data_IF_131843149937
#
_entry.id   IF_131843149937
#
_cell.length_a   1.000
_cell.length_b   1.000
_cell.length_c   1.000
_cell.angle_alpha   90.00
_cell.angle_beta   90.00
_cell.angle_gamma   90.00
#
_symmetry.space_group_name_H-M   'P 1'
#
loop_
_entity.id
_entity.type
_entity.pdbx_description
1 polymer ?
#
# COMPACT_ATOMS: atom_id res chain seq x y z
N UNK A 1 -19.69 2.22 23.87
CA UNK A 1 -19.57 2.29 22.51
C UNK A 1 -19.79 0.68 22.08
N UNK A 2 -21.05 0.61 20.86
CA UNK A 2 -21.34 -0.60 20.79
C UNK A 2 -20.41 -1.88 20.34
N UNK A 3 -20.74 -3.32 21.09
CA UNK A 3 -19.96 -4.59 20.94
C UNK A 3 -20.71 -5.12 19.81
N UNK A 4 -21.09 -4.38 18.58
CA UNK A 4 -21.66 -4.65 17.88
C UNK A 4 -20.97 -5.73 16.58
N UNK A 5 -19.51 -5.40 16.46
CA UNK A 5 -18.85 -5.89 15.08
C UNK A 5 -18.95 -7.35 15.72
N UNK A 6 -18.33 -7.81 16.96
CA UNK A 6 -17.68 -9.07 16.82
C UNK A 6 -19.00 -10.33 16.65
N UNK A 7 -20.41 -10.07 16.69
CA UNK A 7 -21.38 -10.93 16.06
C UNK A 7 -21.75 -11.37 14.79
N UNK A 8 -21.37 -10.22 13.80
CA UNK A 8 -21.97 -10.15 12.34
C UNK A 8 -20.96 -10.30 11.30
N UNK A 9 -19.83 -10.80 11.90
CA UNK A 9 -18.57 -11.31 10.72
C UNK A 9 -18.50 -12.85 11.40
N UNK A 10 -19.20 -14.12 10.42
CA UNK A 10 -19.13 -15.12 10.06
C UNK A 10 -17.79 -15.93 9.38
N UNK A 11 -17.55 -15.50 8.35
CA UNK A 11 -16.03 -15.40 7.97
C UNK A 11 -14.66 -15.01 8.11
N UNK A 12 -14.01 -15.95 7.81
CA UNK A 12 -12.48 -15.62 8.39
C UNK A 12 -12.04 -14.32 7.08
N UNK A 13 -11.47 -13.58 7.84
CA UNK A 13 -10.96 -12.41 7.15
C UNK A 13 -9.73 -11.36 7.68
N UNK A 14 -8.91 -10.53 6.75
CA UNK A 14 -7.52 -10.48 6.92
C UNK A 14 -7.79 -8.61 6.46
N UNK A 15 -7.39 -7.68 6.97
CA UNK A 15 -6.87 -6.54 6.34
C UNK A 15 -6.01 -6.31 5.36
N UNK A 16 -6.29 -6.16 4.04
CA UNK A 16 -5.52 -5.89 3.00
C UNK A 16 -4.86 -4.78 2.76
N UNK A 17 -5.25 -3.92 3.40
CA UNK A 17 -4.46 -2.57 3.74
C UNK A 17 -4.25 -2.14 5.28
N UNK A 18 -3.34 -2.45 5.62
CA UNK A 18 -3.45 -1.23 7.21
C UNK A 18 -2.12 -0.26 7.20
N UNK A 19 -1.60 0.72 7.77
CA UNK A 19 -0.23 1.37 8.40
C UNK A 19 -0.06 0.87 9.65
N UNK A 20 0.44 0.42 9.79
CA UNK A 20 1.02 -0.30 11.35
C UNK A 20 1.82 1.01 11.75
N UNK A 21 3.00 1.37 10.57
CA UNK A 21 3.70 2.44 11.05
C UNK A 21 3.01 3.74 11.52
N UNK A 22 1.79 4.40 11.20
CA UNK A 22 0.92 5.46 11.25
C UNK A 22 0.66 4.82 12.98
N UNK A 23 -0.15 4.03 13.09
CA UNK A 23 -0.47 3.18 14.43
C UNK A 23 0.76 3.40 15.37
N UNK A 24 2.25 2.85 15.27
CA UNK A 24 3.82 3.30 15.90
C UNK A 24 3.68 4.77 16.22
N UNK A 25 3.57 5.24 15.24
CA UNK A 25 4.09 6.81 14.99
C UNK A 25 2.64 7.52 16.32
N UNK A 26 1.23 7.20 16.25
CA UNK A 26 0.44 7.64 17.27
C UNK A 26 0.81 7.28 18.18
N UNK A 27 1.04 5.75 18.64
CA UNK A 27 0.96 5.45 20.38
C UNK A 27 2.47 5.26 20.59
N UNK A 28 3.66 5.21 20.19
CA UNK A 28 4.91 5.22 20.31
C UNK A 28 5.51 3.80 21.21
N UNK A 29 4.33 2.63 20.77
CA UNK A 29 4.77 1.78 21.49
C UNK A 29 4.16 0.33 20.99
N UNK A 30 4.48 -0.69 20.54
CA UNK A 30 4.29 -2.14 20.64
C UNK A 30 4.03 -2.18 18.56
N UNK A 31 3.33 -3.06 18.28
CA UNK A 31 3.44 -3.97 17.11
C UNK A 31 1.46 -4.19 17.49
N UNK A 32 1.33 -5.27 15.93
CA UNK A 32 0.18 -6.07 16.06
C UNK A 32 -0.47 -6.87 17.21
N UNK A 33 0.65 -7.56 17.25
CA UNK A 33 0.31 -8.08 18.30
C UNK A 33 -0.03 -7.50 19.44
N UNK A 34 0.57 -6.44 19.88
CA UNK A 34 0.43 -5.63 21.19
C UNK A 34 -1.03 -5.01 21.38
N UNK A 35 -1.29 -4.36 20.14
CA UNK A 35 -2.58 -3.64 19.51
C UNK A 35 -3.67 -4.45 20.16
N UNK A 36 -3.77 -6.04 19.41
CA UNK A 36 -4.83 -7.01 19.54
C UNK A 36 -5.09 -7.16 20.99
N UNK A 37 -3.89 -7.30 22.17
CA UNK A 37 -3.95 -7.32 22.83
C UNK A 37 -4.41 -6.30 24.16
N UNK A 38 -3.94 -5.11 24.05
CA UNK A 38 -4.23 -3.67 24.49
C UNK A 38 -5.43 -3.28 24.03
N UNK A 39 -6.49 -3.80 23.10
CA UNK A 39 -7.71 -4.04 22.71
C UNK A 39 -8.56 -4.77 22.20
N UNK A 40 -9.25 -5.85 23.50
CA UNK A 40 -9.92 -6.95 23.04
C UNK A 40 -11.19 -6.30 22.05
N UNK A 41 -11.82 -5.48 22.97
CA UNK A 41 -12.94 -5.19 21.85
C UNK A 41 -12.57 -5.13 20.46
N UNK A 42 -11.40 -4.66 19.81
CA UNK A 42 -10.81 -4.65 18.12
C UNK A 42 -10.45 -6.19 17.72
N UNK A 43 -10.05 -7.29 18.61
CA UNK A 43 -10.11 -8.60 18.10
C UNK A 43 -11.07 -8.87 17.95
N UNK A 44 -10.82 -9.18 16.95
CA UNK A 44 -12.39 -10.30 15.66
C UNK A 44 -11.92 -12.13 16.19
N UNK A 45 -12.57 -13.17 16.51
CA UNK A 45 -12.00 -14.44 15.96
C UNK A 45 -11.96 -14.71 14.79
N UNK A 46 -12.06 -14.42 13.93
CA UNK A 46 -12.50 -14.45 12.87
C UNK A 46 -10.89 -13.99 12.02
N UNK A 47 -10.49 -12.90 12.69
CA UNK A 47 -9.54 -11.77 12.18
C UNK A 47 -8.47 -13.02 12.07
N UNK A 48 -7.72 -13.14 10.98
CA UNK A 48 -6.19 -13.84 10.07
C UNK A 48 -5.39 -12.99 10.42
N UNK A 49 -5.28 -11.91 9.89
CA UNK A 49 -4.31 -11.03 10.32
C UNK A 49 -4.53 -9.60 8.99
N UNK A 50 -3.20 -9.15 8.21
CA UNK A 50 -2.96 -8.07 7.78
C UNK A 50 -2.09 -7.82 6.84
N UNK A 51 -2.26 -7.26 5.87
CA UNK A 51 -0.91 -6.29 4.91
C UNK A 51 -0.64 -4.70 4.96
N UNK A 52 -0.24 -4.53 5.85
CA UNK A 52 0.93 -3.35 6.21
C UNK A 52 1.78 -2.95 4.92
N UNK A 53 1.40 -1.92 4.43
CA UNK A 53 1.80 -0.52 3.44
C UNK A 53 2.70 0.13 4.05
N UNK A 54 3.94 -0.27 3.50
CA UNK A 54 4.99 1.04 4.02
C UNK A 54 5.21 1.97 2.55
N UNK A 55 4.66 3.34 3.06
CA UNK A 55 4.04 4.10 2.03
C UNK A 55 5.43 5.37 1.90
N UNK A 56 6.23 5.45 3.00
CA UNK A 56 7.08 6.50 3.54
C UNK A 56 8.35 5.81 2.89
N UNK A 57 9.52 6.34 1.95
CA UNK A 57 10.79 5.33 2.09
C UNK A 57 11.76 6.18 2.98
N UNK A 58 11.39 7.17 3.82
CA UNK A 58 12.72 7.27 5.07
C UNK A 58 12.55 6.05 6.01
N UNK A 59 11.75 5.59 5.84
CA UNK A 59 11.49 4.08 6.86
C UNK A 59 12.42 3.11 6.26
N UNK A 60 12.68 3.16 4.93
CA UNK A 60 13.30 1.73 4.81
C UNK A 60 14.31 2.07 3.65
N UNK A 61 15.25 3.38 3.75
CA UNK A 61 15.91 3.80 3.02
C UNK A 61 17.02 4.62 3.67
N UNK A 62 17.79 3.83 4.18
CA UNK A 62 19.00 4.54 5.15
C UNK A 62 19.31 6.35 5.01
N UNK A 63 19.68 6.30 4.03
CA UNK A 63 20.38 7.58 3.55
C UNK A 63 19.50 8.57 3.00
N UNK A 64 18.06 9.04 3.68
CA UNK A 64 17.08 9.72 3.18
C UNK A 64 16.81 11.24 4.66
N UNK A 65 16.64 10.05 5.50
CA UNK A 65 16.67 11.25 6.78
C UNK A 65 16.75 9.95 7.89
N UNK A 66 17.41 10.08 8.83
CA UNK A 66 18.74 9.18 9.49
C UNK A 66 17.79 8.73 10.59
N UNK A 67 16.69 9.88 10.91
CA UNK A 67 16.27 10.41 12.27
C UNK A 67 14.73 9.43 12.11
N UNK A 68 14.55 9.53 11.01
CA UNK A 68 12.90 8.28 10.46
C UNK A 68 13.32 6.94 9.70
N UNK A 69 14.40 6.49 9.92
CA UNK A 69 15.07 5.00 9.31
C UNK A 69 14.75 4.06 9.86
N UNK A 70 14.24 3.04 9.80
CA UNK A 70 13.56 2.00 10.91
C UNK A 70 13.38 0.82 10.26
N UNK A 71 14.51 0.23 9.30
CA UNK A 71 14.29 -1.52 8.86
C UNK A 71 14.02 -1.72 9.07
N UNK A 72 14.72 -2.18 10.67
CA UNK A 72 14.74 -3.14 11.86
C UNK A 72 13.23 -3.45 12.71
N UNK A 73 12.84 -1.80 12.70
CA UNK A 73 11.21 -2.05 13.28
C UNK A 73 10.43 -2.54 12.00
N UNK A 74 10.77 -2.32 11.02
CA UNK A 74 9.84 -3.31 9.99
C UNK A 74 9.98 -4.37 9.90
N UNK A 75 10.91 -5.46 9.82
CA UNK A 75 11.28 -6.69 10.28
C UNK A 75 10.83 -7.19 11.34
N UNK A 76 10.91 -6.27 12.52
CA UNK A 76 10.29 -6.69 13.61
C UNK A 76 8.73 -7.08 13.65
N UNK A 77 7.98 -5.85 12.67
CA UNK A 77 6.97 -6.12 13.06
C UNK A 77 6.17 -7.11 11.66
N UNK A 78 6.92 -7.68 10.65
CA UNK A 78 6.75 -8.89 10.14
C UNK A 78 7.08 -10.13 10.50
N UNK A 79 7.86 -10.07 11.60
CA UNK A 79 7.55 -11.10 12.63
C UNK A 79 6.35 -11.93 13.32
N UNK A 80 5.25 -11.09 13.27
CA UNK A 80 4.21 -11.55 13.60
C UNK A 80 3.13 -12.55 12.46
N UNK A 81 2.54 -13.66 13.36
CA UNK A 81 1.91 -14.25 12.60
C UNK A 81 0.84 -13.75 12.00
N UNK A 82 0.02 -12.76 12.49
CA UNK A 82 -0.96 -12.08 11.94
C UNK A 82 -0.49 -10.96 10.67
N UNK A 83 0.86 -10.89 10.43
CA UNK A 83 1.44 -10.09 9.34
C UNK A 83 1.84 -11.05 8.47
N UNK A 84 0.53 -10.83 6.97
CA UNK A 84 0.49 -12.02 6.20
C UNK A 84 1.36 -11.69 4.51
N UNK A 85 2.04 -10.40 4.71
CA UNK A 85 2.77 -9.70 4.05
C UNK A 85 2.91 -8.98 4.29
N UNK A 86 3.39 -7.54 3.01
CA UNK A 86 3.57 -6.16 3.21
C UNK A 86 3.70 -5.95 1.40
N UNK A 87 3.49 -4.16 1.40
CA UNK A 87 3.80 -3.63 0.39
C UNK A 87 4.89 -2.13 0.96
N UNK A 88 5.46 -2.15 0.01
CA UNK A 88 6.65 -1.10 0.07
C UNK A 88 6.09 -0.18 -1.34
N UNK A 89 6.09 1.27 -1.22
CA UNK A 89 6.39 2.14 -2.47
C UNK A 89 6.25 4.02 -1.31
N UNK A 90 6.48 4.71 -2.81
CA UNK A 90 6.94 5.53 -2.40
C UNK A 90 5.28 6.77 -2.78
N UNK A 91 4.72 6.58 -1.68
CA UNK A 91 3.28 7.15 -1.61
C UNK A 91 3.04 8.43 -2.87
N UNK A 92 2.25 9.18 -3.01
CA UNK A 92 2.39 10.60 -4.15
C UNK A 92 3.04 11.76 -2.76
N UNK A 93 2.43 11.65 -1.73
CA UNK A 93 2.79 12.01 -0.67
C UNK A 93 4.19 12.69 -0.33
N UNK A 94 4.73 11.83 -0.92
CA UNK A 94 6.46 11.45 -0.56
C UNK A 94 7.37 11.75 -1.72
N UNK A 95 6.43 11.96 -2.69
CA UNK A 95 6.61 12.09 -4.24
C UNK A 95 8.00 13.28 -4.43
N UNK A 96 7.85 13.77 -3.89
CA UNK A 96 8.99 15.16 -3.66
C UNK A 96 10.34 14.68 -3.53
N UNK A 97 10.34 13.90 -2.58
CA UNK A 97 11.78 13.25 -1.69
C UNK A 97 12.19 11.93 -3.18
N UNK A 98 10.89 11.88 -4.02
CA UNK A 98 11.87 10.34 -4.78
C UNK A 98 12.64 10.70 -5.75
N UNK A 99 13.60 9.75 -5.40
CA UNK A 99 15.15 9.54 -6.27
C UNK A 99 15.53 8.06 -6.57
N UNK A 100 16.78 7.89 -7.00
CA UNK A 100 17.34 6.83 -7.56
C UNK A 100 17.53 5.69 -6.01
N UNK A 101 17.92 6.47 -5.13
CA UNK A 101 18.14 5.39 -3.67
C UNK A 101 16.90 4.77 -3.43
N UNK A 102 15.94 5.31 -3.54
CA UNK A 102 14.22 4.82 -3.71
C UNK A 102 13.79 3.57 -4.03
N UNK A 103 13.94 3.80 -5.91
CA UNK A 103 14.01 2.72 -6.53
C UNK A 103 14.91 1.80 -6.47
N UNK A 104 16.22 2.27 -6.51
CA UNK A 104 17.45 0.88 -6.11
C UNK A 104 16.93 -0.01 -4.83
N UNK A 105 16.37 0.81 -3.52
CA UNK A 105 15.77 -0.15 -2.41
C UNK A 105 14.32 -0.77 -2.72
N UNK A 106 13.80 -0.42 -3.67
CA UNK A 106 12.04 -1.12 -3.87
C UNK A 106 12.96 -2.39 -4.50
N UNK A 107 13.83 -2.13 -5.51
CA UNK A 107 14.22 -3.17 -6.27
C UNK A 107 14.95 -4.88 -5.46
N UNK A 108 15.82 -3.98 -4.79
CA UNK A 108 16.35 -4.81 -3.09
C UNK A 108 15.59 -5.69 -2.60
N UNK A 109 14.20 -5.00 -1.87
CA UNK A 109 13.14 -5.44 -1.66
C UNK A 109 12.46 -6.39 -2.22
N UNK A 110 12.52 -6.45 -3.33
CA UNK A 110 11.50 -7.18 -4.43
C UNK A 110 12.39 -8.61 -4.79
N UNK A 111 14.03 -8.61 -4.65
CA UNK A 111 14.68 -9.34 -4.88
C UNK A 111 14.63 -9.83 -3.85
N UNK A 112 14.52 -9.41 -2.61
CA UNK A 112 14.79 -10.92 -1.35
C UNK A 112 13.26 -10.51 -0.47
N UNK A 113 12.18 -10.57 -1.83
CA UNK A 113 10.70 -10.98 -1.10
C UNK A 113 10.63 -11.42 0.39
N UNK A 114 11.41 -12.81 0.29
CA UNK A 114 11.37 -13.45 1.81
C UNK A 114 11.68 -12.62 2.63
N UNK A 115 12.49 -11.93 2.82
CA UNK A 115 12.92 -11.21 4.40
C UNK A 115 12.16 -10.18 4.04
N UNK A 116 11.55 -9.42 3.23
CA UNK A 116 10.57 -8.35 3.52
C UNK A 116 9.18 -8.64 3.21
N UNK A 117 8.91 -9.95 3.18
CA UNK A 117 7.82 -10.28 3.04
C UNK A 117 6.67 -9.56 2.09
N UNK A 118 7.35 -9.13 0.94
CA UNK A 118 7.23 -8.41 -0.22
C UNK A 118 5.78 -8.73 -1.07
N UNK A 119 4.79 -8.61 -0.74
CA UNK A 119 3.59 -8.83 -2.15
C UNK A 119 3.54 -7.84 -3.04
N UNK A 120 3.57 -6.90 -2.66
CA UNK A 120 3.01 -5.52 -3.98
C UNK A 120 4.23 -4.50 -3.72
N UNK A 121 4.52 -4.05 -4.75
CA UNK A 121 4.73 -2.35 -4.34
C UNK A 121 3.41 -1.49 -4.24
N UNK A 122 4.15 -0.69 -3.71
CA UNK A 122 2.71 0.63 -3.02
C UNK A 122 2.50 0.84 -1.55
N UNK A 123 2.28 1.04 -1.53
CA UNK A 123 1.01 2.88 -2.10
C UNK A 123 2.03 3.57 -2.83
N UNK A 124 1.67 3.37 -4.15
CA UNK A 124 1.93 4.16 -5.14
C UNK A 124 1.01 5.04 -6.36
N UNK A 125 0.83 6.00 -7.37
CA UNK A 125 -0.07 6.76 -7.41
C UNK A 125 0.07 7.92 -7.64
N UNK A 126 -0.85 8.64 -7.67
CA UNK A 126 -1.45 9.88 -7.73
C UNK A 126 -2.38 10.41 -6.90
N UNK A 127 -1.77 11.68 -6.38
CA UNK A 127 -2.82 12.70 -5.71
C UNK A 127 -2.47 14.01 -5.89
N UNK A 128 -3.52 14.85 -6.47
CA UNK A 128 -3.62 15.90 -6.88
C UNK A 128 -2.03 16.75 -7.53
N UNK A 129 -1.99 16.56 -8.91
CA UNK A 129 -0.62 16.99 -9.70
C UNK A 129 0.44 17.00 -8.96
N UNK A 130 0.70 15.76 -8.67
CA UNK A 130 2.02 15.37 -7.61
C UNK A 130 2.65 14.59 -9.01
N UNK A 131 4.10 14.06 -8.59
CA UNK A 131 5.13 13.94 -9.50
C UNK A 131 5.03 12.69 -10.00
N UNK A 132 4.72 12.77 -11.26
CA UNK A 132 4.01 11.66 -12.37
C UNK A 132 5.98 10.93 -12.48
N UNK A 133 7.02 10.83 -12.48
CA UNK A 133 7.74 10.68 -12.68
C UNK A 133 8.17 9.23 -11.01
N UNK A 134 7.51 9.45 -9.92
CA UNK A 134 7.69 8.41 -8.74
C UNK A 134 6.53 7.52 -9.23
N UNK A 135 5.60 7.74 -9.88
CA UNK A 135 4.82 7.03 -9.87
C UNK A 135 5.26 6.01 -11.05
N UNK A 136 5.68 6.56 -12.63
CA UNK A 136 6.06 5.66 -13.34
C UNK A 136 7.07 4.64 -13.33
N UNK A 137 8.19 5.33 -12.26
CA UNK A 137 9.43 4.40 -11.99
C UNK A 137 8.80 3.19 -11.27
N UNK A 138 7.85 3.19 -10.27
CA UNK A 138 7.44 2.13 -9.31
C UNK A 138 7.05 0.69 -10.50
N UNK A 139 5.57 1.76 -11.22
CA UNK A 139 5.04 0.98 -12.78
C UNK A 139 6.02 0.27 -13.37
N UNK A 140 7.06 1.23 -13.78
CA UNK A 140 8.44 0.59 -14.50
C UNK A 140 9.15 -1.02 -14.09
N UNK A 141 9.07 -1.11 -12.74
CA UNK A 141 9.88 -1.84 -11.77
C UNK A 141 8.64 -2.75 -11.12
N UNK A 142 7.45 -2.71 -10.85
CA UNK A 142 6.48 -3.58 -11.30
C UNK A 142 6.19 -4.82 -12.21
N UNK A 143 6.05 -3.91 -13.29
CA UNK A 143 5.50 -4.28 -14.13
C UNK A 143 7.01 -5.41 -14.68
N UNK A 144 8.62 -4.95 -14.83
CA UNK A 144 9.82 -5.56 -14.91
C UNK A 144 10.02 -6.83 -13.98
N UNK A 145 9.07 -6.84 -13.16
CA UNK A 145 9.29 -7.96 -12.31
C UNK A 145 7.84 -9.20 -11.80
N UNK A 146 7.48 -8.72 -12.49
CA UNK A 146 5.82 -9.05 -12.22
C UNK A 146 4.99 -9.00 -10.57
N UNK A 147 5.52 -7.82 -10.09
CA UNK A 147 4.71 -7.73 -8.97
C UNK A 147 3.51 -6.80 -8.96
N UNK A 148 2.75 -7.49 -8.26
CA UNK A 148 1.13 -6.86 -7.86
C UNK A 148 1.81 -4.89 -7.70
N UNK A 149 0.40 -4.41 -7.57
CA UNK A 149 0.76 -2.62 -7.60
C UNK A 149 -0.39 -3.02 -6.37
N UNK A 150 0.06 -2.13 -5.15
CA UNK A 150 -1.26 -1.13 -4.56
C UNK A 150 -1.08 0.25 -5.06
N UNK A 151 -2.13 0.80 -5.75
CA UNK A 151 -2.60 1.95 -6.06
C UNK A 151 -3.27 2.84 -5.28
N UNK A 152 -3.04 4.22 -4.80
CA UNK A 152 -3.62 5.16 -4.41
C UNK A 152 -3.59 6.37 -5.40
N UNK A 153 -5.24 6.54 -6.26
CA UNK A 153 -5.55 7.74 -6.62
C UNK A 153 -6.20 8.17 -5.64
N UNK A 154 -6.36 9.57 -6.15
CA UNK A 154 -7.33 10.51 -5.63
C UNK A 154 -7.75 11.62 -6.04
N UNK A 155 -8.84 11.87 -6.58
CA UNK A 155 -9.14 13.69 -7.47
C UNK A 155 -9.01 14.57 -6.13
N UNK A 156 -8.46 15.67 -6.11
CA UNK A 156 -8.65 17.09 -5.03
C UNK A 156 -10.05 17.52 -5.28
N UNK A 157 -10.26 18.39 -4.68
CA UNK A 157 -11.24 19.40 -4.23
C UNK A 157 -11.76 20.31 -5.49
N UNK A 158 -10.97 19.88 -6.62
CA UNK A 158 -11.44 20.50 -8.35
C UNK A 158 -12.04 19.27 -8.78
N UNK A 159 -12.75 18.40 -8.74
CA UNK A 159 -13.55 17.33 -8.82
C UNK A 159 -12.84 16.00 -9.44
N UNK A 160 -13.59 15.14 -9.47
CA UNK A 160 -13.42 13.68 -10.31
C UNK A 160 -13.09 13.57 -11.70
N UNK A 161 -11.78 13.46 -11.95
CA UNK A 161 -11.62 13.46 -13.35
C UNK A 161 -10.22 13.47 -13.27
N UNK A 162 -9.08 14.07 -13.08
CA UNK A 162 -7.92 14.37 -13.49
C UNK A 162 -6.61 13.19 -12.96
N UNK A 163 -6.83 12.78 -11.25
CA UNK A 163 -6.13 11.43 -10.72
C UNK A 163 -5.85 10.17 -11.37
N UNK A 164 -7.31 10.05 -11.67
CA UNK A 164 -8.14 8.47 -11.89
C UNK A 164 -7.33 8.79 -13.76
N UNK A 165 -7.70 9.67 -14.67
CA UNK A 165 -7.30 9.20 -15.77
C UNK A 165 -5.80 9.26 -16.41
N UNK A 166 -5.26 10.45 -15.43
CA UNK A 166 -3.62 10.03 -15.78
C UNK A 166 -2.93 9.05 -14.96
N UNK A 167 -3.50 8.27 -13.80
CA UNK A 167 -3.15 6.92 -13.51
C UNK A 167 -3.29 6.39 -14.17
N UNK A 168 -4.48 6.14 -14.95
CA UNK A 168 -4.46 4.82 -16.30
C UNK A 168 -3.91 4.93 -16.90
N UNK A 169 -3.46 6.57 -17.57
CA UNK A 169 -2.62 6.41 -18.85
C UNK A 169 -1.33 6.84 -18.33
N UNK A 170 -0.69 6.69 -17.43
CA UNK A 170 0.33 6.08 -16.65
C UNK A 170 0.41 4.58 -17.19
N UNK A 171 -0.35 4.03 -16.62
CA UNK A 171 -0.20 2.70 -16.56
C UNK A 171 0.01 1.90 -17.98
N UNK A 172 -0.94 2.27 -18.91
CA UNK A 172 -1.38 2.13 -20.02
C UNK A 172 0.53 2.38 -21.10
N UNK A 173 0.88 3.46 -20.55
CA UNK A 173 2.03 4.28 -21.34
C UNK A 173 3.40 3.46 -20.44
N UNK A 174 3.47 2.91 -18.90
CA UNK A 174 4.50 1.93 -18.71
C UNK A 174 4.18 0.73 -19.00
N UNK A 175 3.26 0.19 -20.26
CA UNK A 175 2.92 -1.12 -20.64
C UNK A 175 2.55 -2.01 -20.14
N UNK A 176 1.71 -1.77 -18.93
CA UNK A 176 1.64 -3.24 -17.83
C UNK A 176 0.25 -3.84 -18.66
N UNK A 177 0.39 -5.45 -18.00
CA UNK A 177 -0.59 -5.92 -18.75
C UNK A 177 -1.91 -5.46 -18.09
N UNK A 178 -3.19 -6.16 -19.53
CA UNK A 178 -3.92 -6.21 -18.89
C UNK A 178 -4.44 -7.31 -17.48
N UNK A 179 -3.39 -7.97 -17.21
CA UNK A 179 -4.09 -8.64 -16.41
C UNK A 179 -2.66 -8.78 -15.10
N UNK A 180 -1.78 -7.39 -15.23
CA UNK A 180 -1.20 -7.34 -14.21
C UNK A 180 -2.41 -6.92 -12.50
N UNK A 181 -1.80 -7.96 -11.33
CA UNK A 181 -2.92 -7.67 -10.38
C UNK A 181 -2.64 -6.24 -9.58
N UNK A 182 -3.98 -5.59 -9.94
CA UNK A 182 -3.99 -4.52 -9.00
C UNK A 182 -5.09 -4.39 -7.76
N UNK A 183 -4.41 -3.92 -6.63
CA UNK A 183 -5.19 -3.23 -5.62
C UNK A 183 -5.61 -1.90 -5.61
N UNK A 184 -6.68 -1.45 -6.28
CA UNK A 184 -7.09 0.17 -5.65
C UNK A 184 -7.47 0.35 -4.67
N UNK A 185 -6.84 1.09 -3.96
CA UNK A 185 -6.97 0.86 -2.50
C UNK A 185 -7.72 2.20 -2.10
N UNK A 186 -8.51 2.07 -0.73
CA UNK A 186 -9.26 2.88 -0.37
C UNK A 186 -9.84 4.03 -1.60
N UNK A 187 -10.82 3.06 -2.55
CA UNK A 187 -11.45 3.60 -3.58
C UNK A 187 -12.80 4.12 -2.98
N UNK A 188 -12.97 5.16 -3.44
CA UNK A 188 -14.12 6.48 -2.99
C UNK A 188 -15.00 6.94 -4.06
N UNK A 189 -14.61 6.92 -5.14
CA UNK A 189 -15.12 7.51 -6.72
C UNK A 189 -16.53 6.88 -6.95
N UNK A 190 -17.05 7.03 -8.02
CA UNK A 190 -18.41 6.17 -8.12
C UNK A 190 -18.18 4.93 -9.17
N UNK A 191 -19.45 4.76 -9.35
CA UNK A 191 -20.04 3.12 -10.77
C UNK A 191 -18.89 3.70 -11.93
N UNK A 192 -19.39 4.44 -12.50
CA UNK A 192 -18.53 5.09 -13.54
C UNK A 192 -17.08 4.89 -13.82
N UNK A 193 -16.27 5.47 -12.89
CA UNK A 193 -14.61 5.44 -12.61
C UNK A 193 -14.51 3.92 -12.50
N UNK A 194 -15.08 3.22 -11.59
CA UNK A 194 -14.97 1.97 -11.31
C UNK A 194 -14.82 1.08 -12.58
N UNK A 195 -16.06 1.14 -13.11
CA UNK A 195 -16.11 0.25 -14.90
C UNK A 195 -15.00 0.78 -15.82
N UNK A 196 -14.22 1.78 -15.76
CA UNK A 196 -13.66 2.24 -16.70
C UNK A 196 -11.52 1.52 -16.05
N UNK A 197 -11.69 1.85 -15.10
CA UNK A 197 -11.01 0.69 -14.64
C UNK A 197 -10.77 -0.76 -14.59
N UNK A 198 -11.77 -1.23 -14.50
CA UNK A 198 -12.24 -2.94 -15.02
C UNK A 198 -12.09 -2.98 -16.52
N UNK A 199 -12.25 -1.80 -17.25
CA UNK A 199 -12.39 -1.91 -18.79
C UNK A 199 -11.00 -1.93 -18.88
N UNK A 200 -9.89 -1.10 -18.42
CA UNK A 200 -8.85 -1.41 -18.72
C UNK A 200 -7.93 -2.12 -18.13
N UNK A 201 -8.18 -2.54 -16.81
CA UNK A 201 -7.11 -4.21 -16.50
C UNK A 201 -8.16 -5.58 -15.49
N UNK A 202 -8.18 -6.45 -16.52
CA UNK A 202 -8.99 -7.62 -15.69
C UNK A 202 -8.93 -8.04 -14.63
N UNK A 203 -7.44 -7.94 -13.87
CA UNK A 203 -7.15 -8.17 -12.34
C UNK A 203 -7.12 -7.10 -11.45
N UNK A 204 -7.79 -5.85 -11.67
CA UNK A 204 -7.92 -4.86 -10.62
C UNK A 204 -9.07 -5.15 -9.21
N UNK A 205 -8.56 -5.12 -7.64
CA UNK A 205 -9.56 -5.43 -6.86
C UNK A 205 -9.76 -3.84 -6.33
N UNK A 206 -10.83 -3.74 -5.61
CA UNK A 206 -11.25 -2.63 -4.62
C UNK A 206 -10.87 -2.46 -3.60
N UNK A 207 -10.71 -1.79 -2.59
CA UNK A 207 -10.40 -1.69 -1.22
C UNK A 207 -11.82 -0.32 -1.16
N UNK A 208 -12.18 -0.46 0.03
CA UNK A 208 -12.87 -0.25 0.27
C UNK A 208 -13.14 0.65 2.12
#
# INVERSE_FOLDING_TARGET
>A
MKMLIRTEVKEFFFDSHCHLDFIYKKYSCGGIDSWLKSEPGIMHEKFIGCIPNFIEPNLFVENLDPAQYDMDWILQQLQSKYVLGASYGCHPHYGDAFDDRILEKLQYLVENRRMSKLLAIGECGLDYMKRVECYTAQLALARKKDVPLVIHCRSGPRGPGDAEKMCLSAMEEAGLSRFHNIHRHCFTENWDTAQKWMESYDNVYFGT
#
